data_IF_625953937959
#
_entry.id   IF_625953937959
#
_cell.length_a   1.000
_cell.length_b   1.000
_cell.length_c   1.000
_cell.angle_alpha   90.00
_cell.angle_beta   90.00
_cell.angle_gamma   90.00
#
_symmetry.space_group_name_H-M   'P 1'
#
loop_
_entity.id
_entity.type
_entity.pdbx_description
1 polymer ?
#
# COMPACT_ATOMS: atom_id res chain seq x y z
N UNK A 1 28.30 4.17 10.09
CA UNK A 1 28.31 3.16 10.90
C UNK A 1 27.47 4.23 11.93
N UNK A 2 26.63 3.96 12.78
CA UNK A 2 26.43 4.36 14.11
C UNK A 2 27.31 4.93 15.15
N UNK A 3 27.45 5.56 15.60
CA UNK A 3 28.34 5.89 16.96
C UNK A 3 27.32 6.40 18.09
N UNK A 4 27.29 5.49 18.87
CA UNK A 4 26.47 5.54 19.83
C UNK A 4 26.87 5.31 21.08
N UNK A 5 26.21 5.81 22.23
CA UNK A 5 26.61 5.88 23.81
C UNK A 5 25.21 4.88 24.41
N UNK A 6 25.70 4.24 25.45
CA UNK A 6 24.52 3.92 26.45
C UNK A 6 23.80 4.92 27.65
N UNK A 7 22.98 4.96 27.31
CA UNK A 7 22.18 5.74 28.19
C UNK A 7 20.97 5.51 29.25
N UNK A 8 20.38 4.16 29.02
CA UNK A 8 20.31 3.53 30.40
C UNK A 8 20.44 2.32 30.35
N UNK A 9 21.14 2.36 31.16
CA UNK A 9 22.21 0.92 31.81
C UNK A 9 22.81 0.19 30.50
N UNK A 10 22.98 -1.44 29.88
CA UNK A 10 23.10 -1.79 28.72
C UNK A 10 22.73 -2.34 28.36
N UNK A 11 21.18 -1.34 28.31
CA UNK A 11 19.75 -2.13 27.19
C UNK A 11 19.90 -0.64 26.01
N UNK A 12 19.84 0.74 26.84
CA UNK A 12 19.65 1.80 25.78
C UNK A 12 20.90 2.50 25.06
N UNK A 13 20.92 2.33 23.80
CA UNK A 13 21.94 2.82 22.69
C UNK A 13 21.17 4.63 22.36
N UNK A 14 22.26 5.11 22.54
CA UNK A 14 21.34 6.54 21.76
C UNK A 14 22.59 7.09 20.70
N UNK A 15 21.91 6.86 19.80
CA UNK A 15 23.06 6.95 18.05
C UNK A 15 23.58 8.64 18.40
N UNK A 16 24.49 9.00 18.20
CA UNK A 16 24.99 10.32 18.23
C UNK A 16 25.53 10.83 17.48
N UNK A 17 26.22 10.11 16.06
CA UNK A 17 26.43 10.59 15.38
C UNK A 17 26.42 9.15 13.97
N UNK A 18 26.50 9.62 12.41
CA UNK A 18 27.67 8.60 11.40
C UNK A 18 28.58 8.78 11.20
N UNK A 19 29.10 8.19 11.56
CA UNK A 19 30.19 7.58 10.21
C UNK A 19 30.20 7.14 9.09
N UNK A 20 30.81 8.18 8.22
CA UNK A 20 30.63 7.38 6.45
C UNK A 20 32.07 7.29 6.20
N UNK A 21 32.21 6.60 5.40
CA UNK A 21 33.83 5.89 5.10
C UNK A 21 33.67 5.92 3.28
N UNK A 22 35.02 6.88 2.82
CA UNK A 22 35.21 7.10 1.50
C UNK A 22 35.57 5.64 1.15
N UNK A 23 34.89 4.72 0.22
CA UNK A 23 35.13 3.27 0.17
C UNK A 23 36.61 3.17 -1.18
N UNK A 24 36.82 4.71 -1.71
CA UNK A 24 38.14 4.81 -2.45
C UNK A 24 39.84 4.91 -1.62
N UNK A 25 39.66 6.06 -0.45
CA UNK A 25 40.30 6.80 -0.32
C UNK A 25 40.79 5.89 1.73
N UNK A 26 39.32 5.56 1.96
CA UNK A 26 39.13 5.07 3.40
C UNK A 26 39.24 5.75 4.70
N UNK A 27 39.03 7.14 4.23
CA UNK A 27 38.76 8.34 4.44
C UNK A 27 37.59 8.23 5.57
N UNK A 28 37.62 8.58 6.73
CA UNK A 28 36.18 9.32 7.79
C UNK A 28 35.81 10.15 8.07
N UNK A 29 34.30 10.45 7.60
CA UNK A 29 33.45 11.66 7.68
C UNK A 29 32.56 11.30 8.95
N UNK A 30 32.67 12.21 9.89
CA UNK A 30 31.56 11.75 10.98
C UNK A 30 30.65 13.13 10.73
N UNK A 31 29.29 13.33 10.60
CA UNK A 31 27.90 13.73 10.50
C UNK A 31 27.13 13.52 11.70
N UNK A 32 26.12 14.60 12.36
CA UNK A 32 25.43 14.77 13.60
C UNK A 32 24.59 13.30 12.66
N UNK A 33 23.51 13.61 13.84
CA UNK A 33 22.27 12.64 12.51
C UNK A 33 21.32 13.60 12.41
N UNK A 34 21.45 15.18 12.79
CA UNK A 34 20.57 16.32 12.07
C UNK A 34 21.01 16.57 10.78
N UNK A 35 22.41 16.97 10.99
CA UNK A 35 23.50 17.30 9.82
C UNK A 35 24.09 16.06 8.54
N UNK A 36 23.63 15.10 9.29
CA UNK A 36 23.98 14.27 7.86
C UNK A 36 23.35 14.39 6.43
N UNK A 37 24.17 14.43 5.73
CA UNK A 37 23.91 14.38 4.29
C UNK A 37 22.48 13.71 3.84
N UNK A 38 21.95 14.39 2.71
CA UNK A 38 20.37 14.24 2.54
C UNK A 38 20.34 12.59 2.05
N UNK A 39 21.35 12.37 1.48
CA UNK A 39 21.28 10.80 0.27
C UNK A 39 21.43 9.89 1.87
N UNK A 40 22.18 10.12 3.03
CA UNK A 40 21.98 8.72 3.83
C UNK A 40 20.46 8.60 4.43
N UNK A 41 19.90 7.91 4.06
CA UNK A 41 18.46 7.65 4.59
C UNK A 41 18.67 7.00 5.79
N UNK A 42 19.41 5.90 6.34
CA UNK A 42 19.29 5.11 7.30
C UNK A 42 20.94 5.44 8.03
N UNK A 43 19.83 7.16 9.34
CA UNK A 43 20.67 7.58 10.12
C UNK A 43 20.57 6.36 11.61
N UNK A 44 19.48 5.77 11.77
CA UNK A 44 19.74 5.33 12.70
C UNK A 44 19.62 3.56 12.52
N UNK A 45 20.40 2.57 13.33
CA UNK A 45 20.13 1.40 13.02
C UNK A 45 18.70 0.55 13.96
N UNK A 46 18.52 -0.70 13.10
CA UNK A 46 16.87 -1.00 13.39
C UNK A 46 16.71 -1.92 14.74
N UNK A 47 17.98 -2.05 15.20
CA UNK A 47 18.26 -2.70 16.76
C UNK A 47 18.09 -1.36 17.67
N UNK A 48 18.30 -0.30 17.72
CA UNK A 48 18.01 1.01 17.98
C UNK A 48 16.61 1.05 18.29
N UNK A 49 15.80 1.28 17.17
CA UNK A 49 14.31 2.27 16.53
C UNK A 49 13.58 0.64 17.02
N UNK A 50 13.94 -0.56 17.51
CA UNK A 50 12.75 -1.25 17.68
C UNK A 50 13.25 -1.09 19.45
N UNK A 51 14.12 -1.07 19.96
CA UNK A 51 14.23 -1.02 21.53
C UNK A 51 13.31 0.27 21.66
N UNK A 52 13.16 1.62 21.02
CA UNK A 52 12.47 3.20 21.11
C UNK A 52 11.11 2.57 20.82
N UNK A 53 10.76 2.06 20.07
CA UNK A 53 8.98 1.34 20.06
C UNK A 53 8.98 0.41 21.22
N UNK A 54 9.37 -0.30 21.38
CA UNK A 54 9.33 -1.20 22.68
C UNK A 54 9.30 -0.57 23.80
N UNK A 55 9.85 -0.01 24.11
CA UNK A 55 9.77 1.27 25.23
C UNK A 55 8.53 2.14 25.10
N UNK A 56 8.36 2.36 23.96
CA UNK A 56 6.95 3.14 23.73
C UNK A 56 5.82 2.16 23.82
N UNK A 57 5.50 0.82 23.68
CA UNK A 57 4.90 -0.01 23.97
C UNK A 57 4.37 -0.26 25.02
N UNK A 58 6.13 -0.18 25.94
CA UNK A 58 5.62 -0.28 27.49
C UNK A 58 5.13 0.69 28.47
N UNK A 59 5.56 1.55 28.08
CA UNK A 59 4.99 2.50 29.05
C UNK A 59 3.85 3.95 28.43
N UNK A 60 3.64 3.82 27.47
CA UNK A 60 2.85 5.43 26.70
C UNK A 60 1.59 5.22 27.70
N UNK A 61 0.72 3.88 27.91
CA UNK A 61 -0.62 3.97 28.63
C UNK A 61 -0.50 3.29 29.59
N UNK A 62 0.38 2.71 30.10
CA UNK A 62 1.33 1.77 31.38
C UNK A 62 2.04 2.65 32.34
N UNK A 63 1.68 2.77 34.15
CA UNK A 63 2.79 3.04 35.35
C UNK A 63 3.62 2.19 34.93
N UNK A 64 5.04 2.86 35.71
CA UNK A 64 6.22 2.64 35.75
C UNK A 64 6.39 1.03 36.26
N UNK A 65 5.41 0.74 37.22
CA UNK A 65 4.83 -0.61 37.87
C UNK A 65 4.15 -1.43 37.53
N UNK A 66 4.12 -2.04 36.23
CA UNK A 66 3.27 -2.89 35.51
C UNK A 66 3.73 -4.22 35.20
N UNK A 67 3.65 -5.10 36.40
CA UNK A 67 3.99 -6.47 36.34
C UNK A 67 3.38 -7.59 35.66
N UNK A 68 1.66 -7.16 35.33
CA UNK A 68 0.43 -7.57 34.87
C UNK A 68 0.46 -7.14 33.38
N UNK A 69 1.43 -6.29 33.06
CA UNK A 69 1.75 -5.98 31.21
C UNK A 69 0.19 -4.89 30.37
N UNK A 70 -0.86 -4.79 31.62
CA UNK A 70 -1.75 -4.25 31.52
C UNK A 70 -1.24 -2.82 30.37
N UNK A 71 -2.49 -3.15 29.04
CA UNK A 71 -1.81 -1.74 28.16
C UNK A 71 -0.83 -1.09 27.81
N UNK A 72 0.14 -2.70 27.80
CA UNK A 72 1.11 -2.39 27.01
C UNK A 72 1.07 -3.12 25.55
N UNK A 73 1.87 -2.78 24.89
CA UNK A 73 1.92 -2.95 22.93
C UNK A 73 3.30 -3.30 23.03
N UNK A 74 3.35 -3.90 22.28
CA UNK A 74 4.37 -4.63 21.39
C UNK A 74 4.61 -4.33 19.54
N UNK A 75 5.75 -4.42 19.07
CA UNK A 75 5.76 -5.05 17.88
C UNK A 75 5.14 -6.18 17.39
N UNK A 76 4.49 -6.48 16.33
CA UNK A 76 4.02 -7.19 16.00
C UNK A 76 5.51 -8.04 15.55
N UNK A 77 5.43 -9.59 14.86
CA UNK A 77 6.34 -10.79 14.64
C UNK A 77 6.87 -10.61 13.04
N UNK A 78 6.59 -9.31 12.63
CA UNK A 78 7.23 -8.83 11.49
C UNK A 78 8.27 -7.85 12.15
N UNK A 79 9.71 -7.86 10.88
CA UNK A 79 10.52 -6.64 11.46
C UNK A 79 10.19 -5.65 10.73
N UNK A 80 10.52 -4.47 10.83
CA UNK A 80 10.26 -3.28 10.81
C UNK A 80 10.71 -2.98 9.00
N UNK A 81 10.02 -2.66 8.30
CA UNK A 81 9.90 -2.03 7.04
C UNK A 81 10.26 -0.53 6.66
N UNK A 82 11.25 0.22 6.01
CA UNK A 82 12.05 1.53 6.01
C UNK A 82 10.64 1.68 4.64
N UNK A 83 9.84 2.99 5.10
CA UNK A 83 9.03 3.16 3.82
C UNK A 83 9.56 4.55 3.74
N UNK A 84 9.59 4.37 2.13
CA UNK A 84 10.09 6.22 1.41
C UNK A 84 9.07 6.79 0.96
N UNK A 85 8.61 7.88 1.04
CA UNK A 85 8.03 9.06 0.92
C UNK A 85 8.42 9.89 -0.15
N UNK A 86 9.32 9.74 -1.00
CA UNK A 86 10.10 10.20 -1.95
C UNK A 86 11.73 11.56 -1.02
N UNK A 87 11.11 12.10 0.43
CA UNK A 87 11.86 12.94 0.91
C UNK A 87 12.42 12.55 2.48
N UNK A 88 11.95 11.72 2.52
CA UNK A 88 11.78 10.92 4.18
C UNK A 88 12.22 9.37 4.49
N UNK A 89 12.44 8.58 4.93
CA UNK A 89 12.55 7.55 5.27
C UNK A 89 12.21 7.07 6.61
N UNK A 90 10.92 6.74 7.24
CA UNK A 90 10.30 6.13 8.34
C UNK A 90 10.24 4.49 8.66
N UNK A 91 10.73 4.21 9.43
CA UNK A 91 9.88 2.53 9.61
C UNK A 91 8.89 2.53 9.58
N UNK A 92 8.00 1.49 9.62
CA UNK A 92 6.86 1.38 10.05
C UNK A 92 6.93 0.23 10.82
N UNK A 93 5.90 0.41 12.20
CA UNK A 93 5.90 -0.88 13.42
C UNK A 93 4.52 -0.53 12.94
N UNK A 94 4.08 -2.02 13.32
CA UNK A 94 2.47 -2.73 13.59
C UNK A 94 3.04 -3.25 15.05
N UNK A 95 1.81 -2.52 15.47
CA UNK A 95 1.82 -2.56 17.02
C UNK A 95 0.56 -3.46 17.46
N UNK A 96 1.09 -4.30 18.47
CA UNK A 96 -0.04 -5.50 18.93
C UNK A 96 -0.09 -4.79 20.44
N UNK A 97 -1.27 -5.61 20.76
CA UNK A 97 -1.22 -5.87 22.86
C UNK A 97 0.05 -6.88 23.18
N UNK A 98 0.68 -6.70 23.91
CA UNK A 98 1.63 -7.89 24.67
C UNK A 98 1.02 -8.62 25.83
N UNK A 99 -0.08 -8.76 25.81
CA UNK A 99 -1.02 -9.35 26.78
C UNK A 99 -2.15 -10.37 26.20
N UNK A 100 -2.03 -9.82 24.68
CA UNK A 100 -3.17 -10.72 24.20
C UNK A 100 -2.05 -12.05 22.85
N UNK A 101 -3.06 -13.00 23.25
CA UNK A 101 -2.31 -13.88 22.74
C UNK A 101 -3.20 -14.15 20.69
N UNK A 102 -3.96 -12.98 20.96
CA UNK A 102 -4.05 -13.19 19.59
C UNK A 102 -3.75 -12.11 18.51
N UNK A 103 -3.65 -12.85 17.29
CA UNK A 103 -2.30 -11.79 16.41
C UNK A 103 -3.04 -10.76 15.90
N UNK A 104 -3.73 -9.89 16.71
CA UNK A 104 -4.39 -8.61 16.10
C UNK A 104 -4.12 -7.10 16.21
N UNK A 105 -3.61 -6.93 15.01
CA UNK A 105 -2.92 -5.53 15.11
C UNK A 105 -3.73 -3.98 15.91
N UNK A 106 -4.04 -3.21 16.46
CA UNK A 106 -4.12 -2.16 17.02
C UNK A 106 -3.73 -0.92 16.48
N UNK A 107 -3.04 -0.79 16.39
CA UNK A 107 -1.87 0.42 15.44
C UNK A 107 -0.98 0.73 14.69
N UNK A 108 -0.81 1.37 14.32
CA UNK A 108 1.13 1.60 14.04
C UNK A 108 1.65 2.51 14.29
N UNK A 109 2.83 2.33 14.48
CA UNK A 109 3.68 3.73 14.52
C UNK A 109 4.60 3.99 12.78
N UNK A 110 4.48 4.78 12.83
CA UNK A 110 5.83 5.59 11.58
C UNK A 110 6.92 6.42 12.14
N UNK A 111 8.33 5.76 12.53
CA UNK A 111 8.98 6.27 12.97
C UNK A 111 10.37 6.73 12.39
N UNK A 112 10.63 8.02 12.10
CA UNK A 112 11.43 9.23 11.30
C UNK A 112 12.68 8.75 12.04
N UNK A 113 13.72 8.06 11.63
CA UNK A 113 14.86 7.89 12.05
C UNK A 113 15.68 9.04 12.47
N UNK A 114 15.63 10.42 11.29
CA UNK A 114 16.64 11.58 11.03
C UNK A 114 15.68 12.63 12.50
N UNK A 115 14.76 12.94 12.47
CA UNK A 115 13.88 13.70 13.17
C UNK A 115 13.97 12.75 14.56
N UNK A 116 13.90 11.24 14.83
CA UNK A 116 13.66 10.52 15.96
C UNK A 116 12.17 10.62 16.45
N UNK A 117 11.85 10.96 15.68
CA UNK A 117 10.11 10.93 15.90
C UNK A 117 9.20 10.17 16.01
N UNK A 118 8.31 9.60 16.71
CA UNK A 118 7.41 8.47 15.93
C UNK A 118 5.91 8.70 16.01
N UNK A 119 5.60 8.99 15.58
CA UNK A 119 3.47 8.71 14.96
C UNK A 119 3.21 7.71 15.43
N UNK A 120 2.27 7.78 16.05
CA UNK A 120 1.39 6.56 16.43
C UNK A 120 -0.11 6.84 15.99
N UNK A 121 -0.37 5.93 15.09
CA UNK A 121 -1.69 5.76 14.46
C UNK A 121 -2.39 4.25 15.05
N UNK A 122 -4.04 5.16 15.57
CA UNK A 122 -4.97 3.85 16.34
C UNK A 122 -6.00 3.54 14.74
N UNK A 123 -6.03 2.42 15.11
CA UNK A 123 -7.61 1.77 14.22
C UNK A 123 -8.22 1.44 15.19
N UNK A 124 -9.31 2.02 14.49
CA UNK A 124 -10.83 1.66 15.18
C UNK A 124 -11.32 0.32 15.17
N UNK A 125 -10.92 -0.68 14.43
CA UNK A 125 -10.92 -2.24 14.42
C UNK A 125 -9.95 -3.05 14.48
N UNK A 126 -9.59 -3.87 15.56
CA UNK A 126 -8.07 -5.25 15.15
C UNK A 126 -8.52 -5.67 14.02
N UNK A 127 -6.87 -5.64 13.40
CA UNK A 127 -6.95 -6.84 12.00
C UNK A 127 -5.88 -7.70 11.94
N UNK A 128 -5.88 -8.67 11.54
CA UNK A 128 -4.89 -9.46 11.60
C UNK A 128 -3.42 -8.59 11.00
N UNK A 129 -2.39 -9.40 11.94
CA UNK A 129 -1.03 -9.28 11.91
C UNK A 129 0.06 -10.58 11.50
N UNK A 130 1.34 -10.24 11.32
CA UNK A 130 2.53 -11.55 11.51
C UNK A 130 2.28 -12.54 10.64
N UNK A 131 2.53 -13.65 11.67
CA UNK A 131 2.19 -14.76 10.59
C UNK A 131 0.73 -15.02 10.05
N UNK A 132 -0.31 -14.30 10.86
CA UNK A 132 -1.70 -14.69 10.16
C UNK A 132 -2.04 -14.05 8.78
N UNK A 133 -1.50 -12.94 8.66
CA UNK A 133 -1.35 -12.12 7.20
C UNK A 133 -0.48 -12.73 6.25
N UNK A 134 0.95 -13.16 6.41
CA UNK A 134 1.68 -13.41 6.26
C UNK A 134 1.24 -15.30 5.13
N UNK A 135 0.71 -16.14 5.96
CA UNK A 135 -0.04 -17.21 5.67
C UNK A 135 -1.34 -16.69 4.71
N UNK A 136 -2.16 -15.83 4.67
CA UNK A 136 -2.66 -15.23 4.20
C UNK A 136 -2.23 -14.88 2.39
N UNK A 137 -1.10 -14.53 2.44
CA UNK A 137 -0.60 -14.72 1.24
C UNK A 137 -0.16 -15.87 0.66
N UNK A 138 0.73 -16.63 1.46
CA UNK A 138 1.59 -17.37 1.22
C UNK A 138 0.30 -19.25 0.77
N UNK A 139 -0.86 -18.95 1.28
CA UNK A 139 -1.74 -19.87 1.61
C UNK A 139 -3.06 -20.13 -0.04
N UNK A 140 -2.55 -18.36 -0.70
CA UNK A 140 -3.32 -18.20 -1.84
C UNK A 140 -3.30 -19.58 -2.69
N UNK A 141 -4.23 -20.10 -3.60
CA UNK A 141 -4.28 -21.23 -4.31
C UNK A 141 -3.20 -21.06 -5.32
N UNK A 142 -2.59 -19.63 -5.99
CA UNK A 142 -2.16 -19.57 -7.16
C UNK A 142 -0.88 -19.67 -6.73
N UNK A 143 -0.17 -18.57 -5.87
CA UNK A 143 0.88 -18.57 -5.45
C UNK A 143 1.82 -20.00 -4.62
N UNK A 144 0.71 -20.18 -3.46
CA UNK A 144 1.03 -21.94 -3.31
C UNK A 144 1.70 -22.47 -4.09
N UNK A 145 1.35 -22.99 -5.54
CA UNK A 145 1.89 -23.31 -6.18
C UNK A 145 3.15 -23.37 -7.04
N UNK A 146 3.67 -21.23 -6.94
CA UNK A 146 4.71 -21.36 -7.07
C UNK A 146 6.29 -21.35 -6.35
N UNK A 147 6.12 -21.76 -5.02
CA UNK A 147 6.73 -21.95 -3.64
C UNK A 147 7.26 -20.99 -3.31
N UNK A 148 6.30 -19.61 -3.80
CA UNK A 148 6.60 -18.06 -3.27
C UNK A 148 6.38 -17.81 -1.69
N UNK A 149 7.28 -17.33 -1.04
CA UNK A 149 6.75 -17.08 0.53
C UNK A 149 7.32 -15.26 0.58
N UNK A 150 6.94 -14.78 1.51
CA UNK A 150 6.82 -13.21 1.50
C UNK A 150 8.23 -12.94 2.76
N UNK A 151 8.85 -11.86 1.82
CA UNK A 151 10.07 -11.19 2.28
C UNK A 151 9.74 -10.15 3.10
N UNK A 152 9.20 -9.11 2.42
CA UNK A 152 8.68 -8.06 3.00
C UNK A 152 6.97 -7.52 3.15
N UNK A 153 6.34 -6.75 4.40
CA UNK A 153 5.14 -6.81 4.23
C UNK A 153 5.15 -5.20 4.56
N UNK A 154 4.34 -4.23 4.51
CA UNK A 154 4.27 -2.82 4.26
C UNK A 154 2.29 -2.99 4.55
N UNK A 155 1.58 -1.99 5.97
CA UNK A 155 0.20 -1.44 5.75
C UNK A 155 0.21 -0.41 5.13
N UNK A 156 -0.58 0.23 4.22
CA UNK A 156 -0.91 1.33 3.85
C UNK A 156 -2.63 1.64 3.54
N UNK A 157 -3.11 2.71 2.97
CA UNK A 157 -4.24 2.99 2.94
C UNK A 157 -4.33 2.96 1.34
N UNK A 158 -5.33 2.23 0.67
CA UNK A 158 -5.36 2.27 -0.26
C UNK A 158 -7.37 2.49 -0.63
N UNK A 159 -7.68 3.71 -0.90
CA UNK A 159 -8.74 3.79 -1.16
C UNK A 159 -9.54 3.52 0.27
N UNK A 160 -8.90 4.15 1.17
CA UNK A 160 -9.69 4.28 2.19
C UNK A 160 -9.24 3.10 3.14
N UNK A 161 -9.25 1.53 2.39
CA UNK A 161 -9.03 0.81 3.19
C UNK A 161 -7.65 0.60 3.54
N UNK A 162 -7.53 -0.40 4.67
CA UNK A 162 -6.28 -0.34 5.10
C UNK A 162 -5.93 -1.72 4.05
N UNK A 163 -4.61 -2.02 3.88
CA UNK A 163 -4.09 -2.69 2.62
C UNK A 163 -2.56 -3.34 3.25
N UNK A 164 -2.38 -4.55 3.41
CA UNK A 164 -1.06 -5.09 3.25
C UNK A 164 -0.62 -5.16 2.01
N UNK A 165 0.20 -4.70 1.60
CA UNK A 165 1.30 -4.95 0.54
C UNK A 165 2.44 -6.19 1.11
N UNK A 166 2.79 -7.00 0.24
CA UNK A 166 3.50 -7.74 0.20
C UNK A 166 4.78 -7.96 -0.90
N UNK A 167 5.96 -7.90 -0.64
CA UNK A 167 7.06 -8.88 -1.74
C UNK A 167 7.19 -10.26 -1.19
N UNK A 168 6.77 -10.60 -2.62
CA UNK A 168 6.73 -12.30 -2.37
C UNK A 168 8.37 -12.89 -3.41
N UNK A 169 8.88 -13.83 -2.70
CA UNK A 169 10.24 -14.10 -3.39
C UNK A 169 10.15 -15.71 -3.26
N UNK A 170 11.13 -16.25 -4.12
CA UNK A 170 11.34 -17.86 -4.43
C UNK A 170 12.70 -18.03 -4.24
N UNK A 171 13.08 -19.34 -3.53
CA UNK A 171 14.63 -19.39 -3.54
C UNK A 171 15.27 -19.37 -4.78
N UNK A 172 16.68 -19.09 -4.80
CA UNK A 172 17.19 -18.98 -5.99
C UNK A 172 19.12 -19.52 -5.32
N UNK A 173 19.47 -19.81 -6.11
CA UNK A 173 21.31 -20.53 -6.16
C UNK A 173 21.87 -19.42 -4.81
N UNK A 174 21.54 -18.31 -5.29
CA UNK A 174 22.45 -17.23 -4.55
C UNK A 174 21.16 -16.22 -3.82
N UNK A 175 20.26 -16.72 -2.85
CA UNK A 175 19.78 -15.97 -1.91
C UNK A 175 18.24 -16.08 -2.43
N UNK A 176 17.27 -14.90 -2.35
CA UNK A 176 15.79 -14.94 -2.67
C UNK A 176 15.97 -14.77 -4.06
N UNK A 177 15.04 -14.46 -4.84
CA UNK A 177 14.84 -13.87 -6.51
C UNK A 177 12.74 -13.07 -6.34
N UNK A 178 12.72 -12.45 -5.96
CA UNK A 178 11.14 -11.73 -6.32
C UNK A 178 10.59 -12.38 -7.62
N UNK A 179 9.24 -12.37 -7.07
CA UNK A 179 8.68 -12.66 -7.89
C UNK A 179 7.37 -11.80 -8.12
N UNK A 180 6.21 -11.37 -6.75
CA UNK A 180 5.46 -10.83 -7.34
C UNK A 180 5.04 -9.54 -6.12
N UNK A 181 4.47 -8.49 -6.29
CA UNK A 181 3.91 -7.67 -5.52
C UNK A 181 2.35 -8.46 -5.24
N UNK A 182 2.11 -8.29 -3.69
CA UNK A 182 0.85 -9.11 -3.59
C UNK A 182 0.01 -7.81 -2.87
N UNK A 183 -0.91 -7.64 -3.08
CA UNK A 183 -2.34 -6.46 -1.91
C UNK A 183 -3.09 -8.15 -0.86
N UNK A 184 -3.57 -7.53 0.39
CA UNK A 184 -4.83 -7.71 0.58
C UNK A 184 -5.54 -6.60 1.83
N UNK A 185 -6.94 -7.02 1.68
CA UNK A 185 -7.11 -6.10 2.66
C UNK A 185 -7.35 -6.53 4.24
N UNK A 186 -6.48 -5.00 4.84
CA UNK A 186 -6.14 -5.43 6.24
C UNK A 186 -7.72 -5.36 7.41
N UNK A 187 -8.59 -6.43 7.31
CA UNK A 187 -9.81 -6.49 8.04
C UNK A 187 -9.58 -8.05 8.51
N UNK A 188 -10.71 -8.06 9.61
CA UNK A 188 -10.84 -9.01 10.66
C UNK A 188 -10.92 -10.71 9.93
N UNK A 189 -11.23 -10.54 8.81
CA UNK A 189 -11.55 -11.48 7.56
C UNK A 189 -10.73 -12.03 6.69
N UNK A 190 -9.39 -11.18 6.96
CA UNK A 190 -8.48 -11.25 5.33
C UNK A 190 -8.27 -12.95 5.06
N UNK A 191 -8.82 -13.26 3.88
CA UNK A 191 -8.60 -14.50 3.56
C UNK A 191 -8.03 -14.62 2.26
N UNK A 192 -7.50 -15.76 1.74
CA UNK A 192 -6.91 -16.14 0.79
C UNK A 192 -6.88 -15.55 -0.59
N UNK A 193 -8.42 -15.39 -0.25
CA UNK A 193 -9.75 -14.89 -1.97
C UNK A 193 -9.39 -13.15 -2.18
N UNK A 194 -8.81 -12.87 -1.02
CA UNK A 194 -8.67 -11.05 -1.12
C UNK A 194 -7.74 -11.09 -1.71
N UNK A 195 -6.53 -12.03 -2.30
CA UNK A 195 -5.12 -11.44 -2.31
C UNK A 195 -5.31 -11.51 -3.77
N UNK A 196 -4.56 -10.05 -4.13
CA UNK A 196 -4.48 -9.62 -5.79
C UNK A 196 -3.33 -9.87 -5.88
N UNK A 197 -2.57 -10.11 -6.64
CA UNK A 197 -1.17 -10.26 -6.96
C UNK A 197 -0.83 -10.16 -8.78
N UNK A 198 0.43 -10.07 -8.76
CA UNK A 198 1.90 -9.73 -10.28
C UNK A 198 2.89 -9.95 -10.21
N UNK A 199 3.54 -9.79 -11.15
CA UNK A 199 4.94 -9.51 -11.47
C UNK A 199 4.98 -7.92 -11.44
N UNK A 200 4.45 -7.54 -12.31
CA UNK A 200 4.48 -5.89 -11.81
C UNK A 200 3.76 -5.55 -11.10
N UNK A 201 4.12 -4.36 -9.87
CA UNK A 201 3.56 -3.86 -8.86
C UNK A 201 2.26 -2.93 -9.52
N UNK A 202 2.39 -2.03 -10.54
CA UNK A 202 1.70 -1.33 -11.33
C UNK A 202 0.15 -2.04 -11.24
N UNK A 203 0.61 -3.25 -11.99
CA UNK A 203 -0.62 -3.94 -12.76
C UNK A 203 -1.24 -4.85 -11.35
N UNK A 204 -0.76 -5.36 -10.49
CA UNK A 204 -0.65 -5.99 -8.97
C UNK A 204 -1.72 -4.80 -8.48
N UNK A 205 -1.26 -3.44 -7.96
CA UNK A 205 -1.87 -2.40 -7.41
C UNK A 205 -3.39 -2.35 -8.47
N UNK A 206 -3.09 -2.32 -9.73
CA UNK A 206 -4.64 -2.04 -10.35
C UNK A 206 -6.14 -3.16 -10.17
N UNK A 207 -4.88 -4.75 -10.13
CA UNK A 207 -5.68 -5.71 -10.32
C UNK A 207 -6.71 -5.46 -8.19
N UNK A 208 -5.90 -5.48 -7.43
CA UNK A 208 -6.30 -5.10 -6.20
C UNK A 208 -7.37 -3.89 -6.08
N UNK A 209 -7.37 -2.83 -6.60
CA UNK A 209 -7.88 -1.33 -6.92
C UNK A 209 -9.18 -2.12 -7.91
N UNK A 210 -9.61 -2.63 -8.42
CA UNK A 210 -10.58 -3.44 -9.02
C UNK A 210 -10.98 -4.17 -8.33
N UNK A 211 -10.60 -4.91 -7.47
CA UNK A 211 -10.92 -5.96 -6.65
C UNK A 211 -11.64 -5.25 -5.18
N UNK A 212 -10.90 -4.26 -4.73
CA UNK A 212 -11.65 -3.29 -4.27
C UNK A 212 -13.24 -2.75 -4.45
N UNK A 213 -12.87 -2.32 -5.50
CA UNK A 213 -14.19 -2.00 -6.28
C UNK A 213 -15.56 -2.45 -6.19
N UNK A 214 -14.94 -3.80 -6.61
CA UNK A 214 -16.62 -4.92 -7.10
C UNK A 214 -16.88 -5.49 -5.55
N UNK A 215 -15.93 -5.25 -4.36
CA UNK A 215 -16.33 -6.08 -2.92
C UNK A 215 -15.99 -4.75 -1.84
N UNK A 216 -16.57 -4.02 -1.91
CA UNK A 216 -16.76 -3.35 -1.14
C UNK A 216 -18.06 -3.19 -0.59
N UNK A 217 -18.56 -3.42 0.91
CA UNK A 217 -19.70 -3.41 1.28
C UNK A 217 -20.65 -1.70 1.18
N UNK A 218 -21.91 -1.73 0.84
CA UNK A 218 -22.89 -0.71 0.90
C UNK A 218 -22.50 0.11 2.19
N UNK A 219 -21.98 0.37 2.89
CA UNK A 219 -22.03 0.57 4.25
C UNK A 219 -20.80 1.08 4.60
N UNK A 220 -19.56 0.63 4.04
CA UNK A 220 -17.98 1.30 3.70
C UNK A 220 -17.94 3.03 3.40
N UNK A 221 -17.02 3.32 4.10
CA UNK A 221 -17.06 5.04 3.18
C UNK A 221 -16.21 4.88 2.11
N UNK A 222 -16.71 6.25 1.62
CA UNK A 222 -16.40 6.56 -0.25
C UNK A 222 -14.83 6.61 0.10
N UNK A 223 -14.05 6.13 -0.37
CA UNK A 223 -12.56 6.26 -0.72
C UNK A 223 -11.99 7.77 -0.42
N UNK A 224 -11.44 7.94 0.47
CA UNK A 224 -11.24 9.31 1.14
C UNK A 224 -9.77 9.88 0.73
N UNK A 225 -8.98 8.77 -0.07
CA UNK A 225 -8.03 9.54 -0.62
C UNK A 225 -8.62 10.51 -1.65
N UNK A 226 -7.93 11.70 -2.20
CA UNK A 226 -8.48 12.87 -2.70
C UNK A 226 -8.64 12.44 -4.36
N UNK A 227 -9.52 10.95 -4.14
CA UNK A 227 -10.48 10.18 -5.28
C UNK A 227 -11.55 11.07 -5.57
N UNK A 228 -11.84 11.85 -6.21
CA UNK A 228 -13.09 12.51 -6.23
C UNK A 228 -14.08 11.50 -7.53
N UNK A 229 -15.06 11.07 -6.93
CA UNK A 229 -16.41 10.34 -7.92
C UNK A 229 -16.44 11.63 -9.38
N UNK A 230 -15.76 11.43 -10.61
CA UNK A 230 -16.20 12.03 -11.51
C UNK A 230 -17.09 11.82 -12.60
N UNK A 231 -18.18 12.23 -12.67
CA UNK A 231 -18.81 12.30 -13.52
C UNK A 231 -18.61 12.79 -14.54
N UNK A 232 -18.47 12.43 -16.10
CA UNK A 232 -17.69 13.02 -17.20
C UNK A 232 -18.79 12.26 -18.43
N UNK A 233 -19.44 13.64 -18.97
CA UNK A 233 -20.35 13.25 -20.47
C UNK A 233 -19.49 13.50 -21.23
N UNK A 234 -19.53 13.17 -22.26
CA UNK A 234 -18.96 13.08 -23.82
C UNK A 234 -19.34 12.22 -24.94
N UNK A 235 -18.24 12.00 -26.18
CA UNK A 235 -18.47 10.95 -26.78
C UNK A 235 -17.06 10.20 -26.42
N UNK A 236 -17.87 8.99 -26.62
CA UNK A 236 -16.52 7.93 -27.18
C UNK A 236 -15.93 7.41 -28.51
N UNK A 237 -14.19 7.96 -28.26
CA UNK A 237 -13.43 7.84 -29.12
C UNK A 237 -12.96 6.93 -30.09
N UNK A 238 -12.36 6.02 -28.93
CA UNK A 238 -12.59 4.19 -29.34
C UNK A 238 -12.70 3.80 -28.43
N UNK A 239 -13.21 2.14 -29.13
CA UNK A 239 -13.54 0.91 -28.26
C UNK A 239 -12.86 -0.24 -28.46
N UNK A 240 -12.16 -0.99 -27.37
CA UNK A 240 -11.52 -2.28 -27.69
C UNK A 240 -11.92 -2.92 -26.39
N UNK A 241 -10.97 -4.13 -26.38
CA UNK A 241 -11.63 -5.24 -25.23
C UNK A 241 -10.37 -5.68 -24.99
N UNK A 242 -9.96 -5.49 -23.94
CA UNK A 242 -8.97 -6.79 -23.11
C UNK A 242 -9.18 -8.13 -22.25
N UNK A 243 -8.30 -9.44 -22.52
CA UNK A 243 -9.02 -10.37 -21.74
C UNK A 243 -8.01 -10.67 -20.61
N UNK A 244 -8.30 -10.64 -19.30
CA UNK A 244 -7.11 -10.94 -18.05
C UNK A 244 -7.95 -11.67 -17.40
N UNK A 245 -7.33 -12.99 -16.96
CA UNK A 245 -7.62 -14.25 -16.41
C UNK A 245 -8.95 -14.65 -16.51
N UNK A 246 -9.74 -14.90 -17.58
CA UNK A 246 -10.64 -15.23 -18.13
C UNK A 246 -11.85 -14.25 -18.05
N UNK A 247 -11.33 -12.93 -17.43
CA UNK A 247 -12.57 -12.07 -17.76
C UNK A 247 -12.94 -10.94 -18.90
N UNK A 248 -13.63 -10.62 -19.66
CA UNK A 248 -13.44 -9.75 -20.58
C UNK A 248 -13.72 -8.34 -20.12
N UNK A 249 -12.88 -7.30 -20.16
CA UNK A 249 -12.83 -6.07 -19.88
C UNK A 249 -13.06 -4.78 -21.25
N UNK A 250 -13.77 -4.33 -21.15
CA UNK A 250 -13.93 -3.29 -22.49
C UNK A 250 -12.98 -1.93 -22.00
N UNK A 251 -12.67 -1.58 -22.85
CA UNK A 251 -11.14 -0.62 -22.90
C UNK A 251 -11.98 0.56 -24.05
N UNK A 252 -11.99 1.61 -23.48
CA UNK A 252 -12.33 2.65 -24.65
C UNK A 252 -11.80 4.09 -23.57
N UNK A 253 -11.58 5.16 -24.68
CA UNK A 253 -11.11 6.45 -24.78
C UNK A 253 -12.65 7.47 -25.20
N UNK A 254 -12.50 8.42 -24.48
CA UNK A 254 -13.65 9.45 -24.76
C UNK A 254 -12.98 11.11 -24.91
N UNK A 255 -13.54 11.80 -25.64
CA UNK A 255 -13.59 13.00 -25.82
C UNK A 255 -14.78 13.81 -25.01
N UNK A 256 -14.27 14.51 -24.56
CA UNK A 256 -15.33 15.84 -23.63
C UNK A 256 -16.55 16.45 -24.87
N UNK A 257 -17.01 17.32 -23.63
CA UNK A 257 -18.45 17.95 -24.77
C UNK A 257 -17.87 18.97 -26.22
N UNK A 258 -16.76 19.31 -25.81
CA UNK A 258 -16.53 20.38 -26.60
C UNK A 258 -15.54 19.67 -27.66
N UNK A 259 -14.89 18.58 -28.06
CA UNK A 259 -14.62 17.26 -28.72
C UNK A 259 -13.10 17.21 -28.36
N UNK A 260 -12.85 17.60 -27.30
CA UNK A 260 -11.27 17.85 -26.80
C UNK A 260 -10.76 15.88 -26.43
N UNK A 261 -9.81 15.31 -26.73
CA UNK A 261 -9.34 14.00 -26.12
C UNK A 261 -9.92 14.32 -24.31
N UNK A 262 -9.80 13.84 -23.63
CA UNK A 262 -9.46 13.35 -22.60
C UNK A 262 -8.45 12.65 -22.00
N UNK A 263 -7.25 13.57 -20.98
CA UNK A 263 -6.46 13.33 -20.67
C UNK A 263 -5.92 13.19 -19.48
N UNK A 264 -4.80 12.42 -18.78
CA UNK A 264 -4.25 12.30 -17.64
C UNK A 264 -3.12 12.65 -17.42
N UNK A 265 -2.66 13.60 -16.74
CA UNK A 265 -1.35 14.60 -16.49
C UNK A 265 -0.90 13.56 -15.59
N UNK A 266 0.72 13.14 -16.18
CA UNK A 266 1.52 12.19 -15.10
C UNK A 266 2.62 12.96 -14.62
N UNK A 267 2.95 12.13 -13.24
CA UNK A 267 4.04 12.82 -12.24
C UNK A 267 5.27 14.03 -13.00
N UNK A 268 5.26 13.90 -14.31
CA UNK A 268 6.43 14.93 -14.99
C UNK A 268 5.60 16.08 -15.81
N UNK A 269 4.22 16.34 -15.47
CA UNK A 269 3.56 16.97 -15.78
C UNK A 269 3.26 16.54 -17.96
N UNK A 270 3.41 15.77 -18.24
CA UNK A 270 3.03 15.07 -19.33
C UNK A 270 1.30 15.03 -19.03
N UNK A 271 1.10 15.49 -20.29
CA UNK A 271 -0.69 14.85 -20.90
C UNK A 271 -0.28 13.60 -21.73
N UNK A 272 -0.91 12.50 -21.43
CA UNK A 272 -1.10 11.33 -21.52
C UNK A 272 -2.55 11.10 -22.07
N UNK A 273 -2.85 10.31 -22.75
CA UNK A 273 -4.46 9.75 -23.10
C UNK A 273 -5.39 9.17 -22.08
N UNK A 274 -6.27 9.27 -21.83
CA UNK A 274 -7.31 8.81 -20.47
C UNK A 274 -7.74 8.06 -21.21
N UNK A 275 -7.58 6.44 -20.55
CA UNK A 275 -8.52 5.08 -20.85
C UNK A 275 -9.39 4.50 -19.72
N UNK A 276 -10.68 4.77 -20.10
CA UNK A 276 -11.71 3.86 -19.85
C UNK A 276 -11.59 2.26 -19.37
N UNK A 277 -12.12 1.84 -18.63
CA UNK A 277 -12.04 0.08 -18.30
C UNK A 277 -13.32 0.01 -17.52
N UNK A 278 -13.85 -0.84 -18.47
CA UNK A 278 -15.15 -1.27 -17.34
C UNK A 278 -15.65 -2.72 -17.57
N UNK A 279 -15.35 -3.43 -16.70
CA UNK A 279 -16.10 -4.86 -16.75
C UNK A 279 -17.41 -5.02 -17.10
N UNK A 280 -18.10 -5.81 -18.14
CA UNK A 280 -19.32 -6.06 -18.03
C UNK A 280 -20.21 -6.41 -16.91
N UNK A 281 -21.18 -5.93 -16.13
CA UNK A 281 -21.86 -5.80 -15.22
C UNK A 281 -23.32 -5.61 -15.62
N UNK A 282 -24.26 -6.21 -15.37
CA UNK A 282 -25.78 -6.55 -15.73
C UNK A 282 -26.65 -5.47 -14.97
N UNK A 283 -26.10 -4.78 -13.90
CA UNK A 283 -26.25 -3.83 -12.99
C UNK A 283 -25.70 -2.72 -12.88
N UNK A 284 -24.62 -2.34 -13.78
CA UNK A 284 -23.90 -0.91 -13.67
C UNK A 284 -23.57 -0.69 -15.04
N UNK A 285 -23.04 -1.46 -15.97
CA UNK A 285 -22.30 -1.29 -17.39
C UNK A 285 -22.92 -2.07 -18.56
N UNK A 286 -24.30 -2.34 -18.51
CA UNK A 286 -24.80 -3.58 -19.14
C UNK A 286 -24.86 -3.05 -20.78
N UNK A 287 -24.68 -1.84 -20.83
CA UNK A 287 -24.56 -0.92 -22.40
C UNK A 287 -23.22 -1.04 -22.60
N UNK A 288 -21.83 -1.50 -22.15
CA UNK A 288 -20.58 -1.42 -22.42
C UNK A 288 -20.43 -2.22 -23.66
N UNK A 289 -21.14 -3.44 -23.95
CA UNK A 289 -20.80 -4.50 -24.99
C UNK A 289 -21.47 -3.62 -26.30
N UNK A 290 -22.50 -2.64 -26.18
CA UNK A 290 -23.41 -2.55 -27.29
C UNK A 290 -22.53 -0.95 -27.72
N UNK A 291 -21.78 -0.55 -26.85
CA UNK A 291 -21.21 0.80 -27.48
C UNK A 291 -20.25 0.53 -28.40
N UNK A 292 -20.30 2.04 -29.28
CA UNK A 292 -19.32 2.02 -30.58
C UNK A 292 -18.24 3.58 -30.34
N UNK A 293 -17.82 3.99 -31.57
CA UNK A 293 -17.05 5.07 -31.50
C UNK A 293 -18.12 6.09 -31.90
N UNK A 294 -18.47 7.25 -31.50
CA UNK A 294 -18.73 8.24 -31.67
C UNK A 294 -20.31 8.23 -30.77
N UNK A 295 -20.65 7.40 -29.70
CA UNK A 295 -21.95 7.50 -28.91
C UNK A 295 -21.59 8.56 -27.95
N UNK A 296 -22.46 9.10 -27.36
CA UNK A 296 -22.71 9.95 -26.31
C UNK A 296 -22.88 9.23 -25.05
N UNK A 297 -22.21 9.36 -24.20
CA UNK A 297 -22.38 8.40 -22.69
C UNK A 297 -22.21 9.53 -21.44
N UNK A 298 -22.36 8.65 -20.53
CA UNK A 298 -22.10 9.36 -19.77
C UNK A 298 -21.60 8.19 -18.45
N UNK A 299 -20.49 8.74 -17.85
CA UNK A 299 -19.32 7.73 -17.57
C UNK A 299 -19.23 8.15 -15.77
N UNK A 300 -19.62 7.62 -14.79
CA UNK A 300 -18.94 7.57 -13.52
C UNK A 300 -17.67 6.94 -13.37
N UNK A 301 -16.62 6.96 -12.54
CA UNK A 301 -15.43 6.78 -12.09
C UNK A 301 -14.70 7.70 -11.16
N UNK A 302 -13.91 6.96 -10.90
CA UNK A 302 -12.82 7.15 -9.72
C UNK A 302 -11.57 8.06 -10.32
N UNK A 303 -12.02 9.14 -10.10
CA UNK A 303 -9.82 9.43 -10.32
C UNK A 303 -9.24 9.50 -9.04
N UNK A 304 -8.19 9.13 -9.19
CA UNK A 304 -7.04 8.91 -8.11
C UNK A 304 -5.78 10.03 -8.97
N UNK A 305 -5.47 10.54 -9.78
CA UNK A 305 -4.81 10.80 -10.34
C UNK A 305 -3.44 9.74 -10.41
N UNK A 306 -3.23 8.47 -10.09
CA UNK A 306 -2.35 7.88 -10.22
C UNK A 306 -1.88 7.24 -11.23
N UNK A 307 -2.93 6.97 -12.63
CA UNK A 307 -3.00 6.51 -13.70
C UNK A 307 -3.81 6.48 -14.80
N UNK A 308 -2.97 6.81 -16.20
CA UNK A 308 -4.03 6.96 -17.43
C UNK A 308 -5.00 6.13 -17.40
N UNK A 309 -5.00 4.92 -16.91
CA UNK A 309 -6.80 4.43 -16.75
C UNK A 309 -6.99 4.29 -15.25
N UNK A 310 -8.63 4.38 -15.61
CA UNK A 310 -9.34 4.35 -14.60
C UNK A 310 -10.54 3.89 -14.67
N UNK A 311 -10.96 3.13 -13.54
CA UNK A 311 -11.81 2.02 -13.89
C UNK A 311 -13.44 2.69 -13.87
N UNK A 312 -14.20 2.05 -14.60
CA UNK A 312 -15.65 3.00 -14.25
C UNK A 312 -16.53 2.14 -13.73
N UNK A 313 -17.19 2.90 -12.64
CA UNK A 313 -18.16 2.96 -11.77
C UNK A 313 -19.62 2.57 -11.95
N UNK A 314 -20.03 3.26 -13.16
CA UNK A 314 -21.38 3.29 -13.62
C UNK A 314 -21.13 3.33 -15.17
N UNK A 315 -21.90 3.51 -16.23
CA UNK A 315 -21.51 3.84 -17.94
C UNK A 315 -22.92 3.49 -18.21
N UNK A 316 -23.24 4.68 -18.92
CA UNK A 316 -24.77 4.93 -19.82
C UNK A 316 -24.77 5.70 -20.78
N UNK A 317 -25.30 4.56 -22.03
CA UNK A 317 -24.62 5.07 -23.64
C UNK A 317 -26.32 5.74 -23.58
N UNK A 318 -26.02 7.28 -23.72
CA UNK A 318 -27.46 8.26 -23.98
C UNK A 318 -27.90 7.47 -25.35
N UNK A 319 -27.43 7.35 -26.34
CA UNK A 319 -27.80 6.58 -27.82
C UNK A 319 -28.64 5.31 -27.69
N UNK A 320 -28.26 4.90 -26.71
CA UNK A 320 -28.99 3.50 -26.55
C UNK A 320 -30.12 3.52 -25.89
N UNK A 321 -31.55 3.06 -26.07
CA UNK A 321 -32.61 2.82 -25.57
C UNK A 321 -32.51 2.33 -23.95
N UNK A 322 -33.22 2.31 -22.97
CA UNK A 322 -33.30 2.13 -21.90
C UNK A 322 -33.89 0.74 -21.93
N UNK A 323 -33.33 -0.27 -21.73
CA UNK A 323 -33.77 -1.49 -21.40
C UNK A 323 -34.26 -2.10 -19.69
#
# INVERSE_FOLDING_TARGET
MGLGKYVMGWSGIEIQAMAMVDVTTGAVDVCQISNCPAWIDRVLPDDATDTYVDWYGLYKDAGWWNLGKVNTLMGADDKAVPIYNGEHVAWQYIMTSRNMKDNSGVGLILYDARERVGTYYTFNSPFPVGGQVRSTFENNKTLKQSSTTVDQMILVNIFGENTWVATMVTPAANGTQYQYTAFARANKTTVSDDVQFDKDPKIALRNYEMWLATHRDTSEADPTQESVTVILEGYVASVGTTTVQGNTYHVFTMNDMDAKPVTYTDDNGAEQTRYFVGLYSPTQTIELPLTASGHHVLVTYLDTNLSAEVQIQAFEDLDVPPQ
#
